data_IF_174034789027
#
_entry.id   IF_174034789027
#
_cell.length_a   1.000
_cell.length_b   1.000
_cell.length_c   1.000
_cell.angle_alpha   90.00
_cell.angle_beta   90.00
_cell.angle_gamma   90.00
#
_symmetry.space_group_name_H-M   'P 1'
#
loop_
_entity.id
_entity.type
_entity.pdbx_description
1 polymer ?
#
# COMPACT_ATOMS: atom_id res chain seq x y z
N UNK A 1 -23.54 22.61 24.25
CA UNK A 1 -22.69 21.39 24.25
C UNK A 1 -21.52 21.98 23.49
N UNK A 2 -20.35 21.94 24.78
CA UNK A 2 -19.01 22.14 23.70
C UNK A 2 -18.57 20.78 23.00
N UNK A 3 -18.76 21.54 21.69
CA UNK A 3 -17.90 20.72 20.51
C UNK A 3 -16.23 20.08 21.24
N UNK A 4 -16.20 18.98 21.76
CA UNK A 4 -14.76 18.70 22.51
C UNK A 4 -13.60 18.77 20.77
N UNK A 5 -13.25 19.60 21.26
CA UNK A 5 -11.71 19.85 20.05
C UNK A 5 -11.04 18.78 20.03
N UNK A 6 -11.27 17.72 19.25
CA UNK A 6 -10.27 16.35 19.15
C UNK A 6 -9.38 16.95 18.51
N UNK A 7 -8.05 17.27 18.94
CA UNK A 7 -6.44 17.26 18.42
C UNK A 7 -6.61 16.46 16.82
N UNK A 8 -6.25 17.23 15.88
CA UNK A 8 -5.67 15.95 14.14
C UNK A 8 -4.54 15.38 14.48
N UNK A 9 -4.68 14.17 14.06
CA UNK A 9 -3.41 13.23 13.91
C UNK A 9 -2.59 14.07 12.71
N UNK A 10 -1.29 13.56 12.78
CA UNK A 10 -0.62 13.81 11.92
C UNK A 10 -1.04 13.91 10.63
N UNK A 11 -1.39 12.88 10.19
CA UNK A 11 -1.68 12.44 8.42
C UNK A 11 -3.25 13.30 8.40
N UNK A 12 -4.24 13.52 9.46
CA UNK A 12 -5.19 14.38 9.14
C UNK A 12 -4.50 15.59 9.05
N UNK A 13 -3.65 16.33 9.44
CA UNK A 13 -3.10 17.55 9.43
C UNK A 13 -2.32 17.51 8.12
N UNK A 14 -1.95 16.12 7.54
CA UNK A 14 -1.54 16.33 5.87
C UNK A 14 -2.54 16.39 4.75
N UNK A 15 -3.40 15.62 4.95
CA UNK A 15 -4.64 15.52 4.08
C UNK A 15 -5.41 17.03 4.11
N UNK A 16 -5.30 18.19 5.66
CA UNK A 16 -6.20 19.14 5.51
C UNK A 16 -5.45 20.10 4.44
N UNK A 17 -3.66 20.04 5.15
CA UNK A 17 -2.89 21.04 4.17
C UNK A 17 -3.60 20.51 2.63
N UNK A 18 -3.15 19.51 2.29
CA UNK A 18 -3.26 19.64 0.60
C UNK A 18 -3.93 19.72 0.59
N UNK A 19 -5.56 19.96 1.18
CA UNK A 19 -6.95 20.05 0.10
C UNK A 19 -6.74 21.57 0.49
N UNK A 20 -6.22 22.49 1.19
CA UNK A 20 -5.88 23.70 1.61
C UNK A 20 -5.19 24.29 0.73
N UNK A 21 -4.21 23.43 -0.11
CA UNK A 21 -3.17 24.07 -1.25
C UNK A 21 -3.90 23.55 -2.44
N UNK A 22 -5.29 23.14 -2.25
CA UNK A 22 -5.66 22.82 -3.67
C UNK A 22 -6.06 21.73 -4.70
N UNK A 23 -5.50 20.57 -3.63
CA UNK A 23 -6.03 18.95 -3.93
C UNK A 23 -7.14 18.96 -3.66
N UNK A 24 -7.73 18.60 -4.95
CA UNK A 24 -9.55 18.03 -5.13
C UNK A 24 -9.37 16.92 -3.74
N UNK A 25 -10.77 17.32 -3.01
CA UNK A 25 -11.05 16.44 -2.31
C UNK A 25 -11.54 15.00 -3.07
N UNK A 26 -12.45 15.24 -4.43
CA UNK A 26 -13.03 13.95 -4.50
C UNK A 26 -11.58 13.27 -5.90
N UNK A 27 -10.32 13.48 -5.60
CA UNK A 27 -9.07 12.60 -5.34
C UNK A 27 -8.43 11.77 -4.82
N UNK A 28 -9.00 11.98 -3.28
CA UNK A 28 -8.30 11.59 -2.20
C UNK A 28 -8.78 10.11 -2.35
N UNK A 29 -8.05 9.14 -2.22
CA UNK A 29 -7.58 8.00 -2.38
C UNK A 29 -7.20 6.98 -1.35
N UNK A 30 -7.34 6.12 -0.82
CA UNK A 30 -6.79 5.26 0.39
C UNK A 30 -6.67 4.22 0.32
N UNK A 31 -5.61 3.17 0.70
CA UNK A 31 -6.04 1.62 0.71
C UNK A 31 -5.23 0.77 1.89
N UNK A 32 -5.80 -0.22 2.25
CA UNK A 32 -5.21 -1.63 2.92
C UNK A 32 -4.39 -2.89 2.39
N UNK A 33 -3.75 -2.49 1.75
CA UNK A 33 -2.71 -3.96 0.91
C UNK A 33 -2.15 -4.82 2.01
N UNK A 34 -2.88 -5.42 2.03
CA UNK A 34 -2.23 -6.92 2.79
C UNK A 34 -1.63 -7.59 1.93
N UNK A 35 -0.30 -8.32 1.96
CA UNK A 35 -0.29 -9.79 1.71
C UNK A 35 -0.75 -10.90 1.80
N UNK A 36 -1.25 -11.79 0.83
CA UNK A 36 -2.62 -12.71 1.12
C UNK A 36 -1.72 -14.12 1.38
N UNK A 37 -0.60 -14.01 2.49
CA UNK A 37 0.09 -15.10 2.75
C UNK A 37 -0.04 -15.34 4.41
N UNK A 38 -1.14 -15.02 4.95
CA UNK A 38 -1.04 -15.34 6.34
C UNK A 38 -2.99 -14.63 7.34
N UNK A 39 -2.83 -15.36 8.13
CA UNK A 39 -4.10 -14.23 8.78
C UNK A 39 -4.03 -13.28 9.33
N UNK A 40 -4.80 -11.86 9.44
CA UNK A 40 -4.79 -11.17 10.26
C UNK A 40 -4.71 -10.96 11.66
N UNK A 41 -3.64 -10.53 12.25
CA UNK A 41 -3.42 -10.47 14.12
C UNK A 41 -3.92 -8.79 14.29
N UNK A 42 -3.78 -8.43 15.53
CA UNK A 42 -4.34 -7.59 16.35
C UNK A 42 -3.62 -6.34 15.80
N UNK A 43 -2.09 -6.37 15.01
CA UNK A 43 -1.12 -5.23 15.10
C UNK A 43 -1.87 -4.90 13.62
N UNK A 44 -2.97 -5.41 12.20
CA UNK A 44 -3.24 -4.71 11.42
C UNK A 44 -4.11 -4.34 11.36
N UNK A 45 -4.89 -4.20 12.90
CA UNK A 45 -6.24 -3.43 13.27
C UNK A 45 -5.78 -1.70 13.55
N UNK A 46 -4.51 -1.61 13.41
CA UNK A 46 -4.16 0.02 13.70
C UNK A 46 -4.23 0.43 11.90
N UNK A 47 -3.54 -0.14 11.12
CA UNK A 47 -3.48 -0.12 9.59
C UNK A 47 -4.75 0.35 9.00
N UNK A 48 -5.57 -0.71 9.53
CA UNK A 48 -7.40 -0.67 8.75
C UNK A 48 -8.13 0.51 9.03
N UNK A 49 -7.71 0.43 10.72
CA UNK A 49 -8.51 1.52 11.65
C UNK A 49 -7.89 3.27 10.69
N UNK A 50 -6.51 3.46 10.45
CA UNK A 50 -6.36 4.61 9.74
C UNK A 50 -6.74 4.21 8.34
N UNK A 51 -6.47 3.30 7.73
CA UNK A 51 -6.71 3.90 6.22
C UNK A 51 -8.58 4.05 5.85
N UNK A 52 -9.12 2.85 6.45
CA UNK A 52 -11.18 2.99 6.88
C UNK A 52 -11.24 4.24 7.36
N UNK A 53 -10.54 4.36 8.54
CA UNK A 53 -11.35 5.66 9.34
C UNK A 53 -10.72 6.94 8.59
N UNK A 54 -9.66 7.19 7.84
CA UNK A 54 -9.59 8.85 6.55
C UNK A 54 -10.70 8.50 5.67
N UNK A 55 -10.92 7.37 5.15
CA UNK A 55 -11.67 6.92 4.10
C UNK A 55 -13.39 7.47 4.58
N UNK A 56 -13.78 7.50 5.59
CA UNK A 56 -14.69 7.75 6.34
C UNK A 56 -15.09 9.06 7.03
N UNK A 57 -13.97 9.49 7.11
CA UNK A 57 -13.66 10.77 7.68
C UNK A 57 -13.73 11.89 6.67
N UNK A 58 -13.37 11.55 5.72
CA UNK A 58 -13.27 12.42 4.37
C UNK A 58 -13.76 12.09 3.26
N UNK A 59 -14.94 11.12 3.17
CA UNK A 59 -15.82 10.13 2.52
C UNK A 59 -15.26 10.22 1.37
N UNK A 60 -13.86 9.16 1.69
CA UNK A 60 -13.15 9.15 0.13
C UNK A 60 -13.10 7.86 0.07
N UNK A 61 -13.01 7.17 -1.22
CA UNK A 61 -13.43 5.60 -1.54
C UNK A 61 -11.72 5.04 -0.93
N UNK A 62 -11.31 3.80 -0.07
CA UNK A 62 -10.77 2.67 0.19
C UNK A 62 -10.58 1.60 -0.88
N UNK A 63 -9.57 1.45 -1.16
CA UNK A 63 -8.82 -0.15 -1.88
C UNK A 63 -8.84 -1.09 -0.97
N UNK A 64 -9.22 -1.77 -0.78
CA UNK A 64 -8.96 -3.44 -0.12
C UNK A 64 -7.48 -3.73 -1.69
N UNK A 65 -6.62 -3.68 -1.14
CA UNK A 65 -5.24 -4.24 -1.98
C UNK A 65 -4.57 -5.45 -1.99
N UNK A 66 -5.01 -6.61 -2.27
CA UNK A 66 -3.81 -7.98 -2.11
C UNK A 66 -2.33 -7.53 -3.43
N UNK A 67 -1.70 -7.95 -2.02
CA UNK A 67 -0.20 -7.57 -2.69
C UNK A 67 0.39 -8.68 -2.96
N UNK A 68 -0.47 -9.32 -3.94
CA UNK A 68 -0.11 -11.11 -4.76
C UNK A 68 0.47 -10.82 -5.44
N UNK A 69 2.26 -10.14 -5.19
CA UNK A 69 3.38 -10.55 -6.21
C UNK A 69 3.94 -11.87 -6.03
N UNK A 70 3.80 -12.56 -4.66
CA UNK A 70 4.44 -13.20 -4.63
C UNK A 70 3.79 -15.10 -4.68
N UNK A 71 3.49 -15.49 -5.96
CA UNK A 71 2.99 -16.83 -6.52
C UNK A 71 3.42 -18.23 -5.48
N UNK A 72 4.69 -18.13 -4.62
CA UNK A 72 4.85 -19.61 -3.20
C UNK A 72 3.74 -19.28 -2.71
N UNK A 73 3.26 -18.18 -1.80
CA UNK A 73 2.90 -18.11 -0.81
C UNK A 73 0.97 -17.83 -0.62
N UNK A 74 0.87 -17.53 -1.58
CA UNK A 74 -0.70 -17.41 -1.88
C UNK A 74 -1.93 -17.84 -1.49
N UNK A 75 -2.30 -17.80 -0.98
CA UNK A 75 -4.01 -18.88 -1.36
C UNK A 75 -4.91 -17.90 -0.89
N UNK A 76 -6.36 -18.55 -1.47
CA UNK A 76 -7.33 -17.89 -1.38
C UNK A 76 -8.04 -17.94 0.07
N UNK A 77 -7.68 -18.68 0.31
CA UNK A 77 -7.92 -18.61 2.32
C UNK A 77 -7.38 -17.57 2.76
N UNK A 78 -6.02 -17.24 2.44
CA UNK A 78 -6.18 -15.68 3.64
C UNK A 78 -6.64 -14.53 2.71
N UNK A 79 -7.24 -14.80 1.91
CA UNK A 79 -8.38 -13.68 0.78
C UNK A 79 -9.24 -13.30 1.07
N UNK A 80 -10.74 -14.64 1.37
CA UNK A 80 -11.20 -14.85 2.14
C UNK A 80 -11.44 -14.51 3.55
N UNK A 81 -10.40 -14.75 4.56
CA UNK A 81 -9.93 -14.65 5.77
C UNK A 81 -10.17 -12.94 6.02
N UNK A 82 -9.15 -12.21 5.53
CA UNK A 82 -8.48 -11.25 5.17
C UNK A 82 -10.30 -10.35 4.96
N UNK A 83 -10.76 -10.74 3.94
CA UNK A 83 -12.43 -9.85 3.61
C UNK A 83 -13.15 -9.88 4.79
N UNK A 84 -13.22 -11.33 5.37
CA UNK A 84 -14.39 -11.58 6.49
C UNK A 84 -13.60 -10.58 7.92
N UNK A 85 -12.74 -9.99 7.98
CA UNK A 85 -12.00 -9.98 9.65
C UNK A 85 -12.25 -8.36 9.16
N UNK A 86 -12.17 -7.94 8.02
CA UNK A 86 -12.29 -6.03 7.66
C UNK A 86 -14.01 -5.97 7.78
N UNK A 87 -14.72 -6.78 7.22
CA UNK A 87 -16.23 -6.66 7.16
C UNK A 87 -16.66 -6.97 8.17
N UNK A 88 -15.76 -7.76 9.67
CA UNK A 88 -15.92 -8.23 11.21
C UNK A 88 -15.84 -7.05 12.29
N UNK A 89 -14.77 -6.37 11.27
CA UNK A 89 -14.69 -4.88 12.17
C UNK A 89 -15.13 -3.84 11.94
N UNK A 90 -16.52 -3.79 10.73
CA UNK A 90 -17.03 -2.89 10.35
C UNK A 90 -17.21 -2.18 8.72
N UNK A 91 -15.66 -2.19 8.97
CA UNK A 91 -15.42 -1.15 7.73
C UNK A 91 -15.68 -1.80 5.66
N UNK A 92 -15.94 -1.30 4.97
CA UNK A 92 -16.20 -1.27 4.20
C UNK A 92 -15.14 -0.78 3.15
N UNK A 93 -14.62 -1.31 2.32
CA UNK A 93 -14.05 -1.23 0.46
C UNK A 93 -14.72 -0.73 -0.55
N UNK A 94 -13.78 0.18 -1.15
CA UNK A 94 -14.39 0.59 -2.50
C UNK A 94 -14.44 -0.84 -3.67
N UNK A 95 -13.19 -1.47 -3.99
CA UNK A 95 -12.53 -2.19 -4.93
C UNK A 95 -11.95 -3.00 -4.15
N UNK A 96 -11.81 -4.18 -4.67
CA UNK A 96 -10.61 -5.22 -4.18
C UNK A 96 -10.19 -4.97 -5.64
N UNK A 97 -8.88 -5.02 -5.64
CA UNK A 97 -7.68 -5.04 -6.55
C UNK A 97 -6.57 -5.91 -5.92
N UNK A 98 -5.98 -6.17 -6.68
CA UNK A 98 -4.79 -7.28 -7.22
C UNK A 98 -3.63 -7.10 -7.63
N UNK A 99 -2.73 -6.92 -7.28
CA UNK A 99 -1.48 -6.41 -7.48
C UNK A 99 -1.02 -6.76 -8.88
N UNK A 100 -1.27 -8.63 -9.43
CA UNK A 100 -1.11 -9.21 -9.83
C UNK A 100 -1.73 -8.88 -11.34
N UNK A 101 -3.03 -8.48 -11.20
CA UNK A 101 -3.42 -7.61 -12.69
C UNK A 101 -3.46 -6.37 -12.69
N UNK A 102 -1.84 -6.05 -12.32
CA UNK A 102 -0.95 -5.12 -12.91
C UNK A 102 0.51 -5.71 -13.65
N UNK A 103 0.48 -7.22 -13.64
CA UNK A 103 1.86 -7.42 -13.72
C UNK A 103 1.98 -6.72 -15.71
N UNK A 104 1.16 -6.84 -16.43
CA UNK A 104 1.16 -6.56 -18.06
C UNK A 104 2.35 -4.96 -17.64
N UNK A 105 1.34 -3.69 -17.24
CA UNK A 105 1.63 -2.88 -17.22
C UNK A 105 2.79 -2.70 -16.40
N UNK A 106 3.15 -3.50 -15.16
CA UNK A 106 4.65 -2.99 -14.50
C UNK A 106 6.21 -3.15 -15.08
N UNK A 107 5.54 -4.72 -16.21
CA UNK A 107 6.19 -4.81 -17.04
C UNK A 107 6.93 -4.04 -18.32
N UNK A 108 5.70 -3.50 -18.35
CA UNK A 108 5.58 -1.82 -19.91
C UNK A 108 6.60 -1.45 -19.02
N UNK A 109 6.23 -0.54 -17.73
CA UNK A 109 7.13 0.45 -17.50
C UNK A 109 8.19 -0.02 -17.22
N UNK A 110 8.81 -1.99 -16.46
CA UNK A 110 10.15 -1.97 -16.75
C UNK A 110 10.87 -1.92 -17.67
N UNK A 111 10.20 -2.28 -18.89
CA UNK A 111 10.78 -1.62 -20.32
C UNK A 111 10.86 -0.28 -20.55
N UNK A 112 10.08 0.45 -20.35
CA UNK A 112 10.21 2.08 -20.65
C UNK A 112 11.36 2.37 -19.73
N UNK A 113 11.99 1.98 -18.84
CA UNK A 113 12.71 2.57 -17.87
C UNK A 113 14.41 1.77 -18.48
N UNK A 114 14.11 0.31 -19.14
CA UNK A 114 15.43 -0.29 -19.75
C UNK A 114 15.73 0.36 -20.99
N UNK A 115 14.88 1.27 -21.95
CA UNK A 115 14.39 1.47 -22.62
C UNK A 115 15.52 3.35 -22.52
N UNK A 116 15.06 3.94 -21.55
CA UNK A 116 15.76 5.37 -20.92
C UNK A 116 16.88 5.34 -20.20
N UNK A 117 17.47 3.90 -20.08
CA UNK A 117 18.96 4.07 -19.86
C UNK A 117 18.76 3.93 -17.95
N UNK A 118 17.11 3.96 -17.38
CA UNK A 118 17.49 3.79 -16.01
C UNK A 118 17.29 2.50 -15.17
N UNK A 119 17.14 1.38 -16.05
CA UNK A 119 17.24 -0.05 -15.29
C UNK A 119 17.95 -1.19 -16.67
N UNK A 120 18.71 -1.48 -15.97
CA UNK A 120 19.77 -2.63 -16.60
C UNK A 120 19.46 -3.71 -15.87
N UNK A 121 19.88 -5.14 -16.76
CA UNK A 121 19.70 -6.87 -16.05
C UNK A 121 21.25 -6.89 -15.57
N UNK A 122 20.95 -6.69 -14.25
CA UNK A 122 22.05 -7.94 -13.52
C UNK A 122 22.44 -9.27 -13.73
N UNK A 123 23.25 -9.73 -13.81
CA UNK A 123 23.76 -11.13 -14.65
C UNK A 123 24.34 -11.45 -12.96
N UNK A 124 25.02 -10.92 -12.29
CA UNK A 124 25.57 -11.63 -11.14
C UNK A 124 24.68 -12.69 -10.13
N UNK A 125 25.72 -13.12 -9.09
CA UNK A 125 24.81 -13.61 -8.40
C UNK A 125 24.48 -12.86 -7.17
N UNK A 126 23.60 -13.10 -6.66
CA UNK A 126 22.86 -12.88 -5.16
C UNK A 126 24.12 -12.45 -4.02
N UNK A 127 25.08 -13.44 -3.71
CA UNK A 127 26.56 -12.88 -3.33
C UNK A 127 26.95 -11.70 -3.92
N UNK A 128 27.62 -11.40 -5.23
CA UNK A 128 27.87 -10.72 -5.67
C UNK A 128 27.67 -9.66 -5.57
N UNK A 129 26.02 -9.18 -5.55
CA UNK A 129 25.26 -8.21 -5.29
C UNK A 129 25.13 -7.60 -4.18
N UNK A 130 25.40 -8.67 -3.60
CA UNK A 130 25.09 -7.92 -1.92
C UNK A 130 26.91 -7.46 -1.34
N UNK A 131 27.84 -7.97 -2.13
CA UNK A 131 28.89 -7.96 -1.77
C UNK A 131 29.35 -6.56 -2.43
N UNK A 132 28.69 -6.16 -3.64
CA UNK A 132 28.65 -4.44 -4.62
C UNK A 132 28.13 -3.31 -4.00
N UNK A 133 27.22 -3.85 -3.30
CA UNK A 133 25.99 -3.07 -2.58
C UNK A 133 26.48 -2.22 -1.67
N UNK A 134 27.34 -2.13 -1.21
CA UNK A 134 28.18 -1.34 0.07
C UNK A 134 27.32 -0.83 1.05
N UNK A 135 27.63 -0.80 1.84
CA UNK A 135 26.71 0.09 3.25
C UNK A 135 26.26 1.51 3.22
N UNK A 136 25.36 2.08 4.49
CA UNK A 136 25.46 3.12 4.34
C UNK A 136 26.55 4.12 4.96
N UNK A 137 27.37 3.27 5.28
CA UNK A 137 28.72 4.53 5.30
C UNK A 137 29.48 4.14 4.18
N UNK A 138 29.42 3.76 3.27
CA UNK A 138 30.29 3.27 2.08
C UNK A 138 29.71 2.80 0.95
N UNK A 139 30.33 3.10 -0.02
CA UNK A 139 29.67 3.67 -1.45
C UNK A 139 29.90 2.12 -2.03
N UNK A 140 29.17 1.59 -2.85
CA UNK A 140 29.05 0.32 -3.68
C UNK A 140 29.97 0.46 -4.97
N UNK A 141 30.36 -0.72 -5.54
CA UNK A 141 31.64 -0.85 -5.70
C UNK A 141 30.94 -1.50 -7.50
#
# INVERSE_FOLDING_TARGET
MAEDYVALNFLEQIVEEDITNGFPKDDLRFRFPPEPNGYLHIGHCKAICISFGLGEKYNAPVNLRFDDTNPSKEEQEYVDAIQEDIKWLGFKWDKVCYSSDYFQQLYDWAIQLIKEGKAYIDSQSSEAMAEQKGTPTEPGT
#
